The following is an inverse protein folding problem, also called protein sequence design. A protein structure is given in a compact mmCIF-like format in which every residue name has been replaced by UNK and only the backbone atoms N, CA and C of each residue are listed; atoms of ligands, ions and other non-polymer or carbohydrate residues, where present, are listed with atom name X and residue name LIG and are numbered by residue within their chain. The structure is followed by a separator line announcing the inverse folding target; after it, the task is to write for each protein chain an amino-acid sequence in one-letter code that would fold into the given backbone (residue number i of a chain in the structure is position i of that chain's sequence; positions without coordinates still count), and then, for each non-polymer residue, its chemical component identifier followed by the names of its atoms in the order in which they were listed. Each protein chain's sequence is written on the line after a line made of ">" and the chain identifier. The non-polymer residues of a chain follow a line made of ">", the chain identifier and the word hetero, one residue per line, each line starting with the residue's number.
data_IF_030465182068
#
_entry.id   IF_030465182068
#
_cell.length_a   1.000
_cell.length_b   1.000
_cell.length_c   1.000
_cell.angle_alpha   90.00
_cell.angle_beta   90.00
_cell.angle_gamma   90.00
#
_symmetry.space_group_name_H-M   'P 1'
#
loop_
_entity.id
_entity.type
_entity.pdbx_description
1 polymer ?
#
# COMPACT_ATOMS: atom_id res chain seq x y z
N UNK A 1 -11.55 32.38 2.81
CA UNK A 1 -10.34 31.64 2.41
C UNK A 1 -9.76 30.98 1.57
N UNK A 2 -9.05 31.57 0.82
CA UNK A 2 -8.28 31.73 -0.80
C UNK A 2 -7.33 30.47 -0.96
N UNK A 3 -8.08 29.95 -2.19
CA UNK A 3 -7.14 28.98 -2.41
C UNK A 3 -6.15 29.95 -3.29
N UNK A 4 -4.75 29.50 -3.19
CA UNK A 4 -3.85 30.45 -4.02
C UNK A 4 -3.90 29.64 -5.36
N UNK A 5 -4.37 30.43 -6.61
CA UNK A 5 -3.99 29.94 -8.01
C UNK A 5 -2.65 30.81 -8.24
N UNK A 6 -1.81 30.75 -8.35
CA UNK A 6 -0.76 30.87 -9.38
C UNK A 6 0.56 29.83 -9.55
N UNK A 7 1.16 29.76 -11.08
CA UNK A 7 1.94 28.56 -10.96
C UNK A 7 3.64 29.04 -10.37
N UNK A 8 3.40 30.02 -9.23
CA UNK A 8 4.69 30.15 -8.60
C UNK A 8 4.39 29.96 -6.86
N UNK A 9 5.84 29.32 -6.46
CA UNK A 9 5.59 28.36 -5.68
C UNK A 9 5.39 26.94 -5.06
N UNK A 10 5.54 26.31 -5.74
CA UNK A 10 6.29 24.91 -5.49
C UNK A 10 7.13 25.01 -4.80
N UNK A 11 7.40 25.65 -3.23
CA UNK A 11 8.51 25.67 -2.47
C UNK A 11 8.41 24.10 -1.90
N UNK A 12 9.51 23.49 -1.85
CA UNK A 12 9.71 22.39 -1.99
C UNK A 12 10.13 22.30 -0.14
N UNK A 13 8.75 22.50 0.81
CA UNK A 13 9.11 22.49 2.13
C UNK A 13 8.97 21.15 3.06
N UNK A 14 9.84 21.23 3.57
CA UNK A 14 10.23 19.76 4.66
C UNK A 14 8.90 20.25 5.24
N UNK A 15 7.55 19.10 4.67
CA UNK A 15 6.53 19.18 5.97
C UNK A 15 6.62 18.01 6.20
N UNK A 16 6.13 17.78 7.36
CA UNK A 16 5.29 16.74 7.77
C UNK A 16 4.14 16.35 7.80
N UNK A 17 3.75 15.20 6.94
CA UNK A 17 2.60 15.24 6.42
C UNK A 17 1.59 14.30 7.62
N UNK A 18 0.94 14.71 8.12
CA UNK A 18 -0.15 14.17 8.81
C UNK A 18 -1.64 13.90 8.90
N UNK A 19 -2.12 12.77 8.99
CA UNK A 19 -3.23 11.93 8.35
C UNK A 19 -4.15 11.57 9.54
N UNK A 20 -4.94 11.92 9.93
CA UNK A 20 -6.28 10.97 10.61
C UNK A 20 -7.09 9.89 9.68
N UNK A 21 -6.74 8.29 9.78
CA UNK A 21 -7.75 7.09 9.18
C UNK A 21 -8.80 6.72 9.93
N UNK A 22 -9.98 7.16 9.41
CA UNK A 22 -10.73 6.00 10.09
C UNK A 22 -11.31 4.48 8.52
N UNK A 23 -10.95 3.45 8.83
CA UNK A 23 -10.75 2.32 8.45
C UNK A 23 -12.26 1.34 9.00
N UNK A 24 -12.98 1.10 7.82
CA UNK A 24 -13.77 -0.03 8.26
C UNK A 24 -13.55 -1.44 7.14
N UNK A 25 -13.81 -2.68 7.66
CA UNK A 25 -13.47 -3.92 6.84
C UNK A 25 -14.95 -4.82 7.56
N UNK A 26 -15.40 -5.08 6.28
CA UNK A 26 -16.64 -6.04 6.30
C UNK A 26 -16.09 -7.48 5.96
N UNK A 27 -16.10 -8.04 6.61
CA UNK A 27 -15.83 -9.72 6.06
C UNK A 27 -16.79 -10.66 6.06
N UNK A 28 -17.98 -10.90 4.97
CA UNK A 28 -19.54 -11.45 4.99
C UNK A 28 -18.71 -12.86 5.12
N UNK A 29 -17.67 -13.61 4.62
CA UNK A 29 -17.77 -15.08 5.09
C UNK A 29 -16.43 -15.60 4.39
N UNK A 30 -15.38 -15.96 5.93
CA UNK A 30 -14.15 -16.77 5.48
C UNK A 30 -13.15 -15.41 5.04
N UNK A 31 -12.39 -15.65 4.49
CA UNK A 31 -11.56 -14.47 3.87
C UNK A 31 -11.85 -13.50 2.66
N UNK A 32 -13.17 -13.73 2.55
CA UNK A 32 -14.02 -12.10 1.62
C UNK A 32 -14.65 -11.22 2.74
N UNK A 33 -13.71 -9.89 1.78
CA UNK A 33 -14.19 -8.92 2.67
C UNK A 33 -13.75 -8.00 1.40
N UNK A 34 -14.52 -6.62 2.36
CA UNK A 34 -14.58 -5.41 1.78
C UNK A 34 -13.85 -4.25 2.49
N UNK A 35 -13.16 -3.30 2.28
CA UNK A 35 -12.67 -2.77 3.06
C UNK A 35 -12.64 -1.04 2.70
N UNK A 36 -12.84 0.14 3.13
CA UNK A 36 -12.96 1.40 3.10
C UNK A 36 -11.92 1.65 4.39
N UNK A 37 -11.21 2.97 3.90
CA UNK A 37 -10.54 3.91 4.62
C UNK A 37 -10.92 5.43 4.36
N UNK A 38 -11.22 6.24 5.13
CA UNK A 38 -11.73 7.45 5.31
C UNK A 38 -10.65 8.10 5.73
N UNK A 39 -9.88 9.24 5.02
CA UNK A 39 -8.90 9.75 5.18
C UNK A 39 -8.99 11.18 5.58
N UNK A 40 -8.12 11.95 6.66
CA UNK A 40 -8.67 13.47 6.69
C UNK A 40 -7.24 13.75 6.87
N UNK A 41 -6.38 14.89 6.54
CA UNK A 41 -4.85 15.42 6.61
C UNK A 41 -5.87 16.85 7.80
N UNK A 42 -4.69 16.14 8.97
CA UNK A 42 -4.53 17.02 9.91
C UNK A 42 -3.90 18.41 10.13
N UNK A 43 -3.43 18.75 9.07
CA UNK A 43 -2.96 20.04 8.72
C UNK A 43 -2.50 20.35 7.10
N UNK A 44 -2.45 20.98 6.45
CA UNK A 44 -1.78 21.23 5.59
C UNK A 44 -3.20 20.47 3.95
N UNK A 45 -4.43 21.48 3.89
CA UNK A 45 -5.56 20.49 3.00
C UNK A 45 -4.95 20.83 1.55
N UNK A 46 -4.02 19.63 0.90
CA UNK A 46 -3.94 19.35 -0.17
C UNK A 46 -5.17 18.87 -1.30
N UNK A 47 -5.16 19.56 -2.63
CA UNK A 47 -6.33 19.49 -3.67
C UNK A 47 -6.02 17.92 -4.11
N UNK A 48 -4.90 17.34 -3.80
CA UNK A 48 -4.17 16.36 -4.29
C UNK A 48 -4.35 15.10 -3.01
N UNK A 49 -5.06 15.57 -1.95
CA UNK A 49 -5.65 14.48 -0.94
C UNK A 49 -6.79 13.70 -1.51
N UNK A 50 -6.53 12.33 -1.57
CA UNK A 50 -7.89 11.34 -1.87
C UNK A 50 -8.30 11.58 -0.42
N UNK A 51 -9.44 11.45 -0.71
CA UNK A 51 -10.28 11.61 0.84
C UNK A 51 -10.31 10.08 0.93
N UNK A 52 -10.74 8.92 0.22
CA UNK A 52 -11.02 7.79 0.72
C UNK A 52 -9.68 6.48 -0.16
N UNK A 53 -10.00 5.56 0.48
CA UNK A 53 -9.61 4.33 -0.37
C UNK A 53 -9.98 3.19 -0.06
N UNK A 54 -10.50 2.35 -1.12
CA UNK A 54 -11.01 0.96 -0.31
C UNK A 54 -10.38 -0.04 -1.87
N UNK A 55 -10.99 -1.38 -1.33
CA UNK A 55 -10.55 -2.88 -1.38
C UNK A 55 -11.25 -3.75 -1.20
N UNK A 56 -11.27 -4.82 -2.01
CA UNK A 56 -12.36 -5.43 -1.90
C UNK A 56 -11.48 -6.70 -2.55
N UNK A 57 -12.20 -8.13 -2.14
CA UNK A 57 -11.74 -9.44 -2.93
C UNK A 57 -11.19 -10.66 -1.64
N UNK A 58 -10.94 -11.53 -2.16
CA UNK A 58 -10.67 -12.99 -1.07
C UNK A 58 -8.96 -12.63 -0.95
N UNK A 59 -8.77 -12.53 0.46
CA UNK A 59 -7.25 -12.51 0.75
C UNK A 59 -7.42 -13.39 2.52
N UNK A 60 -6.93 -14.74 1.53
CA UNK A 60 -6.52 -15.81 3.02
C UNK A 60 -4.75 -15.47 3.35
N UNK A 61 -4.71 -15.22 4.53
CA UNK A 61 -2.79 -14.93 5.10
C UNK A 61 -2.60 -15.85 5.51
N UNK A 62 -2.96 -17.39 5.22
CA UNK A 62 -2.10 -18.61 5.75
C UNK A 62 -1.59 -19.04 4.19
N UNK A 63 -0.26 -19.95 4.93
CA UNK A 63 0.49 -20.49 3.46
C UNK A 63 -0.28 -21.33 2.48
N UNK A 64 0.21 -21.60 1.59
CA UNK A 64 -0.50 -22.57 0.54
C UNK A 64 -1.65 -22.22 0.06
N UNK A 65 -2.21 -20.73 0.28
CA UNK A 65 -2.85 -19.88 -0.31
C UNK A 65 -3.29 -18.97 -1.41
N UNK A 66 -4.12 -18.97 -2.42
CA UNK A 66 -4.59 -18.01 -3.60
C UNK A 66 -5.43 -16.67 -2.56
N UNK A 67 -4.82 -15.78 -3.01
CA UNK A 67 -5.57 -14.09 -3.16
C UNK A 67 -5.79 -13.91 -4.37
N UNK A 68 -7.43 -13.01 -4.63
CA UNK A 68 -7.76 -12.08 -5.54
C UNK A 68 -8.54 -10.79 -4.78
N UNK A 69 -7.31 -9.76 -5.04
CA UNK A 69 -7.78 -8.67 -4.71
C UNK A 69 -8.01 -7.46 -5.76
N UNK A 70 -9.09 -6.65 -5.96
CA UNK A 70 -9.02 -5.31 -6.15
C UNK A 70 -8.49 -3.97 -5.14
N UNK A 71 -7.67 -3.10 -5.53
CA UNK A 71 -7.62 -1.80 -4.51
C UNK A 71 -7.53 -1.01 -5.42
N UNK A 72 -8.34 -0.03 -4.72
CA UNK A 72 -8.25 1.61 -5.81
C UNK A 72 -7.76 2.44 -4.04
N UNK A 73 -6.62 3.08 -4.68
CA UNK A 73 -5.82 4.20 -4.23
C UNK A 73 -5.65 5.08 -4.43
N UNK A 74 -6.58 5.47 -5.57
CA UNK A 74 -6.20 6.66 -6.45
C UNK A 74 -6.72 7.89 -6.09
N UNK A 75 -6.96 8.97 -6.97
CA UNK A 75 -7.58 10.00 -6.64
C UNK A 75 -9.40 9.85 -6.62
N UNK A 76 -9.62 9.55 -5.13
CA UNK A 76 -10.75 9.39 -4.67
C UNK A 76 -11.36 10.37 -3.97
N UNK A 77 -12.44 10.91 -4.00
CA UNK A 77 -13.11 12.00 -3.61
C UNK A 77 -14.63 12.21 -3.09
N UNK A 78 -15.23 12.46 -2.21
CA UNK A 78 -16.45 11.90 -1.55
C UNK A 78 -17.27 13.09 -1.58
N UNK A 79 -17.04 14.70 -2.50
CA UNK A 79 -17.77 15.83 -2.40
C UNK A 79 -16.64 16.46 -3.90
N UNK A 80 -16.54 15.90 -5.25
CA UNK A 80 -15.82 16.45 -6.10
C UNK A 80 -16.51 17.29 -6.71
N UNK A 81 -15.84 18.58 -7.26
CA UNK A 81 -16.12 19.68 -8.27
C UNK A 81 -16.60 19.84 -9.62
N UNK A 82 -17.64 19.91 -10.08
CA UNK A 82 -17.86 20.11 -11.75
C UNK A 82 -18.05 18.79 -12.02
N UNK A 83 -18.27 18.22 -13.09
CA UNK A 83 -18.09 16.99 -13.20
C UNK A 83 -17.24 15.81 -12.79
N UNK A 84 -16.33 15.77 -12.11
CA UNK A 84 -15.38 15.03 -11.94
C UNK A 84 -16.20 13.79 -11.02
N UNK A 85 -15.79 12.88 -11.53
CA UNK A 85 -16.21 11.29 -10.78
C UNK A 85 -15.60 11.35 -9.27
N UNK A 86 -16.67 10.46 -8.37
CA UNK A 86 -15.89 10.14 -7.25
C UNK A 86 -14.59 9.14 -6.98
N UNK A 87 -14.43 8.64 -7.69
CA UNK A 87 -13.89 7.00 -8.28
C UNK A 87 -13.53 6.84 -9.78
N UNK A 88 -12.24 6.68 -10.07
CA UNK A 88 -12.11 6.17 -11.32
C UNK A 88 -11.90 4.43 -10.97
N UNK A 89 -12.81 3.88 -11.14
CA UNK A 89 -12.78 2.09 -10.50
C UNK A 89 -11.67 1.46 -11.68
N UNK A 90 -11.39 2.43 -13.25
CA UNK A 90 -10.76 1.63 -13.72
C UNK A 90 -9.03 1.67 -13.43
N UNK A 91 -8.63 2.85 -12.93
CA UNK A 91 -7.52 3.23 -12.49
C UNK A 91 -7.32 2.07 -10.78
N UNK A 92 -8.19 1.42 -10.27
CA UNK A 92 -8.04 0.28 -9.26
C UNK A 92 -7.15 -0.72 -9.86
N UNK A 93 -6.29 -1.41 -9.06
CA UNK A 93 -5.33 -2.23 -9.33
C UNK A 93 -5.90 -3.69 -8.83
N UNK A 94 -6.27 -5.07 -10.02
CA UNK A 94 -6.55 -6.56 -9.60
C UNK A 94 -5.27 -7.01 -9.61
N UNK A 95 -5.13 -7.54 -7.79
CA UNK A 95 -3.77 -8.53 -7.62
C UNK A 95 -4.08 -9.69 -7.71
N UNK A 96 -3.44 -10.50 -8.38
CA UNK A 96 -3.66 -12.00 -7.98
C UNK A 96 -2.34 -12.48 -7.25
N UNK A 97 -2.12 -13.34 -6.04
CA UNK A 97 -1.10 -13.77 -5.42
C UNK A 97 -1.16 -15.01 -5.02
N UNK A 98 -0.32 -15.82 -4.66
CA UNK A 98 0.05 -17.09 -4.21
C UNK A 98 0.71 -17.03 -2.97
N UNK A 99 0.04 -17.08 -1.48
CA UNK A 99 0.91 -17.13 -0.17
C UNK A 99 2.11 -18.72 -0.53
N UNK A 100 2.69 -18.75 0.44
CA UNK A 100 3.52 -20.42 0.50
C UNK A 100 4.72 -19.76 1.61
N UNK A 101 5.23 -21.07 2.05
CA UNK A 101 6.09 -21.36 3.12
C UNK A 101 7.15 -21.80 2.56
N UNK A 102 8.58 -21.05 3.06
CA UNK A 102 9.89 -21.62 2.55
C UNK A 102 9.85 -22.89 2.71
N UNK A 103 10.81 -23.31 1.86
CA UNK A 103 11.29 -24.74 2.11
C UNK A 103 12.09 -24.78 3.35
N UNK A 104 11.23 -25.87 4.35
CA UNK A 104 11.87 -26.09 5.64
C UNK A 104 13.31 -26.33 5.72
N UNK A 105 14.61 -26.29 4.81
CA UNK A 105 15.79 -26.29 5.00
C UNK A 105 16.07 -24.48 5.22
N UNK A 106 15.57 -23.87 4.15
CA UNK A 106 15.79 -22.63 4.39
C UNK A 106 15.10 -21.73 5.15
N UNK A 107 13.75 -21.98 5.58
CA UNK A 107 12.73 -22.04 7.06
C UNK A 107 13.44 -21.67 8.39
N UNK A 108 14.62 -22.91 8.30
CA UNK A 108 15.20 -23.55 9.49
C UNK A 108 16.50 -22.34 10.20
N UNK A 109 16.96 -22.06 8.96
CA UNK A 109 18.00 -21.04 9.04
C UNK A 109 17.64 -19.40 9.23
N UNK A 110 16.68 -19.51 8.53
CA UNK A 110 15.80 -17.76 8.78
C UNK A 110 14.99 -17.66 9.89
N UNK A 111 14.46 -18.66 11.01
CA UNK A 111 13.69 -18.56 11.97
C UNK A 111 14.80 -18.56 13.11
N UNK A 112 14.30 -17.33 13.79
CA UNK A 112 15.33 -16.79 14.76
C UNK A 112 14.95 -17.17 16.34
N UNK A 113 13.35 -17.52 16.27
CA UNK A 113 12.79 -17.77 17.80
C UNK A 113 11.85 -19.04 17.07
N UNK A 114 11.31 -20.02 18.20
CA UNK A 114 10.42 -20.91 18.12
C UNK A 114 9.12 -20.97 18.69
N UNK A 115 8.41 -20.56 17.26
CA UNK A 115 6.62 -19.88 17.11
C UNK A 115 7.19 -18.94 15.95
N UNK A 116 8.03 -18.48 15.72
CA UNK A 116 8.22 -17.18 14.76
C UNK A 116 7.65 -18.38 13.44
N UNK A 117 7.04 -17.08 12.38
CA UNK A 117 6.08 -17.62 11.43
C UNK A 117 6.98 -16.62 9.91
N UNK A 118 7.65 -17.67 9.00
CA UNK A 118 7.71 -16.67 7.27
C UNK A 118 6.83 -17.08 6.48
N UNK A 119 6.01 -16.21 6.16
CA UNK A 119 5.13 -16.41 4.99
C UNK A 119 5.43 -15.62 3.89
N UNK A 120 5.91 -16.34 2.54
CA UNK A 120 6.47 -15.36 1.47
C UNK A 120 4.82 -15.54 0.34
N UNK A 121 4.70 -14.13 -0.38
CA UNK A 121 3.87 -14.14 -1.63
C UNK A 121 4.78 -14.30 -2.98
N UNK A 122 4.06 -14.99 -3.84
CA UNK A 122 4.25 -14.74 -5.63
C UNK A 122 2.99 -14.07 -6.21
N UNK A 123 3.18 -12.74 -7.07
CA UNK A 123 1.96 -12.89 -7.49
C UNK A 123 2.02 -11.58 -8.91
N UNK A 124 0.51 -11.18 -8.88
CA UNK A 124 0.54 -10.14 -10.35
C UNK A 124 -0.30 -9.01 -10.03
N UNK A 125 -0.20 -8.06 -10.26
CA UNK A 125 -1.08 -7.05 -10.27
C UNK A 125 -1.41 -6.46 -12.01
N UNK A 126 -2.74 -6.41 -12.33
CA UNK A 126 -3.12 -5.60 -13.41
C UNK A 126 -3.84 -4.45 -13.11
N UNK A 127 -3.36 -3.59 -13.92
CA UNK A 127 -4.07 -2.05 -13.44
C UNK A 127 -4.72 -1.79 -14.91
N UNK A 128 -6.16 -1.72 -15.16
CA UNK A 128 -6.13 -1.48 -16.74
C UNK A 128 -6.24 -0.10 -17.62
N UNK A 129 -6.33 0.92 -16.27
CA UNK A 129 -5.91 2.18 -16.69
C UNK A 129 -5.09 3.37 -15.69
N UNK A 130 -3.94 4.18 -16.00
CA UNK A 130 -3.15 4.16 -14.72
C UNK A 130 -2.68 5.86 -15.69
N UNK A 131 -2.54 6.82 -14.56
CA UNK A 131 -2.01 7.83 -15.14
C UNK A 131 -0.43 7.86 -15.66
N UNK A 132 0.06 8.12 -16.41
CA UNK A 132 1.42 8.21 -17.12
C UNK A 132 2.01 9.65 -17.07
N UNK A 133 2.94 10.20 -16.23
CA UNK A 133 3.74 10.83 -16.47
C UNK A 133 4.56 11.60 -17.82
N UNK A 134 5.05 10.67 -18.35
CA UNK A 134 6.19 11.22 -19.58
C UNK A 134 5.21 11.51 -20.20
N UNK A 135 4.01 10.95 -20.56
CA UNK A 135 3.28 11.89 -21.56
C UNK A 135 2.07 12.56 -21.09
N UNK A 136 2.06 12.43 -20.28
CA UNK A 136 0.86 13.51 -19.07
C UNK A 136 -0.72 13.24 -19.41
N UNK A 137 -0.84 11.76 -19.59
CA UNK A 137 -1.78 11.00 -20.08
C UNK A 137 -2.87 10.26 -19.59
N UNK A 138 -3.69 9.60 -19.36
CA UNK A 138 -4.44 8.00 -19.51
C UNK A 138 -3.79 6.76 -20.41
N UNK A 139 -2.94 6.14 -19.52
CA UNK A 139 -2.60 4.98 -20.89
C UNK A 139 -3.70 3.94 -19.85
N UNK A 140 -2.98 2.88 -20.26
CA UNK A 140 -3.77 1.17 -20.35
C UNK A 140 -2.99 0.30 -19.98
N UNK A 141 -3.04 -0.92 -19.37
CA UNK A 141 -2.51 -2.53 -19.10
C UNK A 141 -1.34 -2.41 -18.78
N UNK A 142 -1.06 -1.52 -17.34
CA UNK A 142 -0.62 -1.81 -16.50
C UNK A 142 -0.24 -3.18 -16.04
N UNK A 143 1.06 -3.83 -16.09
CA UNK A 143 1.12 -4.94 -15.26
C UNK A 143 2.73 -4.72 -14.10
N UNK A 144 2.32 -5.22 -13.48
CA UNK A 144 3.33 -5.65 -12.28
C UNK A 144 3.70 -6.84 -11.65
N UNK A 145 4.88 -7.35 -11.79
CA UNK A 145 4.73 -9.04 -10.58
C UNK A 145 5.45 -8.60 -9.36
N UNK A 146 4.90 -9.23 -8.20
CA UNK A 146 5.91 -8.63 -7.08
C UNK A 146 5.78 -10.37 -6.44
N UNK A 147 6.90 -10.09 -5.64
CA UNK A 147 7.05 -10.98 -4.16
C UNK A 147 7.46 -10.71 -3.40
N UNK A 148 7.59 -11.17 -2.45
CA UNK A 148 7.75 -10.25 -0.60
C UNK A 148 8.02 -11.82 0.35
N UNK A 149 8.39 -11.30 1.27
CA UNK A 149 8.14 -11.79 2.99
C UNK A 149 7.71 -11.45 3.67
N UNK A 150 7.16 -11.98 4.73
CA UNK A 150 6.79 -11.84 5.97
C UNK A 150 7.05 -12.31 7.23
N UNK A 151 7.88 -11.77 7.74
CA UNK A 151 8.46 -12.59 9.30
C UNK A 151 7.58 -12.09 10.18
N UNK A 152 6.89 -12.98 11.40
CA UNK A 152 6.14 -12.91 12.21
C UNK A 152 6.50 -13.18 13.60
N UNK A 153 7.40 -12.31 14.15
CA UNK A 153 7.89 -13.02 15.97
C UNK A 153 6.51 -13.11 16.63
N UNK A 154 7.03 -14.56 17.75
CA UNK A 154 5.89 -14.74 18.52
C UNK A 154 5.65 -14.12 19.74
N UNK A 155 6.36 -12.76 19.82
CA UNK A 155 5.98 -11.75 20.31
C UNK A 155 5.52 -10.23 19.17
N UNK A 156 4.52 -10.74 18.49
CA UNK A 156 3.70 -9.59 17.69
C UNK A 156 4.34 -8.83 16.85
N UNK A 157 5.76 -8.28 16.87
CA UNK A 157 6.46 -7.70 16.04
C UNK A 157 6.53 -8.68 14.67
N UNK A 158 6.40 -7.56 13.76
CA UNK A 158 6.88 -7.90 12.41
C UNK A 158 8.14 -7.62 11.52
N UNK A 159 8.34 -8.05 10.70
CA UNK A 159 8.88 -7.46 9.44
C UNK A 159 8.20 -7.68 7.82
N UNK A 160 7.97 -6.87 7.04
CA UNK A 160 7.99 -7.29 5.51
C UNK A 160 8.81 -6.35 5.11
N UNK A 161 9.13 -7.09 3.47
CA UNK A 161 9.40 -6.75 2.50
C UNK A 161 8.63 -7.14 1.49
N UNK A 162 8.64 -6.44 0.11
CA UNK A 162 8.05 -6.81 -1.13
C UNK A 162 9.03 -6.82 -2.58
N UNK A 163 9.04 -6.91 -3.30
CA UNK A 163 9.95 -6.15 -4.32
C UNK A 163 8.72 -6.64 -5.71
N UNK A 164 8.83 -5.34 -6.37
CA UNK A 164 8.16 -5.37 -7.82
C UNK A 164 8.81 -5.31 -9.34
N UNK A 165 8.40 -5.61 -9.81
CA UNK A 165 9.13 -5.66 -11.18
C UNK A 165 8.15 -5.56 -12.23
N UNK A 166 8.72 -4.27 -12.98
CA UNK A 166 7.73 -4.05 -13.85
C UNK A 166 7.93 -4.85 -15.35
N UNK A 167 7.20 -5.55 -16.24
CA UNK A 167 7.50 -6.52 -17.30
C UNK A 167 7.60 -5.28 -18.42
N UNK A 168 7.29 -4.41 -18.25
CA UNK A 168 7.29 -3.14 -18.86
C UNK A 168 8.21 -2.65 -18.26
N UNK A 169 9.01 -2.03 -18.26
CA UNK A 169 9.75 -0.32 -17.64
C UNK A 169 9.12 0.74 -17.92
N UNK A 170 8.66 1.07 -19.34
CA UNK A 170 7.69 2.24 -19.73
C UNK A 170 6.75 2.90 -18.34
N UNK A 171 5.94 1.61 -17.93
CA UNK A 171 4.81 1.70 -16.86
C UNK A 171 5.63 2.27 -15.58
N UNK A 172 6.65 2.07 -15.12
CA UNK A 172 7.11 2.75 -13.73
C UNK A 172 6.77 3.95 -13.58
N UNK A 173 6.29 4.08 -12.70
CA UNK A 173 6.15 5.66 -12.24
C UNK A 173 7.28 5.91 -11.44
N UNK A 174 7.59 7.36 -10.88
CA UNK A 174 8.40 7.66 -10.12
C UNK A 174 8.27 7.32 -8.80
N UNK A 175 6.84 7.25 -8.40
CA UNK A 175 6.26 6.82 -7.35
C UNK A 175 5.70 5.30 -6.93
N UNK A 176 6.36 4.96 -8.12
CA UNK A 176 6.27 3.22 -7.92
C UNK A 176 7.44 2.38 -7.71
N UNK A 177 7.76 2.38 -6.20
CA UNK A 177 8.84 1.67 -5.88
C UNK A 177 9.29 0.33 -6.39
N UNK A 178 10.70 -0.15 -6.55
CA UNK A 178 11.47 -1.39 -6.97
C UNK A 178 10.90 -1.83 -5.81
N UNK A 179 11.01 -1.80 -4.56
CA UNK A 179 10.41 -2.49 -3.28
C UNK A 179 9.77 -1.64 -2.07
N UNK A 180 8.71 -2.64 -1.18
CA UNK A 180 7.98 -1.64 -0.15
C UNK A 180 8.94 -2.44 0.99
N UNK A 181 8.82 -1.73 2.20
CA UNK A 181 9.27 -2.61 3.67
C UNK A 181 8.34 -1.71 4.44
N UNK A 182 7.85 -2.66 5.66
CA UNK A 182 7.40 -2.35 6.49
C UNK A 182 7.91 -2.97 7.89
N UNK A 183 8.03 -2.70 9.27
CA UNK A 183 7.82 -3.26 10.65
C UNK A 183 7.72 -2.73 11.77
N UNK A 184 7.21 -3.30 12.33
CA UNK A 184 6.33 -2.67 13.96
C UNK A 184 5.88 -3.79 14.38
N UNK A 185 4.96 -3.17 15.71
CA UNK A 185 4.35 -4.06 16.81
C UNK A 185 2.40 -4.10 15.98
N UNK A 186 1.79 -5.47 15.80
CA UNK A 186 0.79 -5.79 15.53
C UNK A 186 0.18 -6.26 16.62
N UNK A 187 -1.07 -5.31 17.19
CA UNK A 187 -2.44 -5.75 18.20
C UNK A 187 -3.26 -6.01 17.05
N UNK A 188 -3.68 -7.09 16.36
CA UNK A 188 -4.89 -7.59 15.94
C UNK A 188 -6.27 -7.37 16.44
N UNK A 189 -6.46 -7.39 17.92
CA UNK A 189 -7.47 -7.71 18.52
C UNK A 189 -8.21 -6.14 18.68
N UNK A 190 -9.46 -6.35 19.30
CA UNK A 190 -10.77 -5.40 19.71
C UNK A 190 -9.99 -4.90 20.86
N UNK A 191 -9.62 -3.33 20.92
CA UNK A 191 -9.38 -2.46 22.41
C UNK A 191 -7.56 -3.00 22.29
N UNK A 192 -7.29 -3.30 21.26
CA UNK A 192 -5.46 -3.54 21.01
C UNK A 192 -4.68 -2.29 20.15
N UNK A 193 -3.77 -2.23 20.15
CA UNK A 193 -3.02 -1.31 19.31
C UNK A 193 -1.93 -1.58 18.31
N UNK A 194 -1.74 -1.57 17.49
CA UNK A 194 -0.46 -1.31 16.31
C UNK A 194 0.34 -0.51 16.02
N UNK A 195 1.60 -0.11 16.27
CA UNK A 195 2.50 1.07 16.15
C UNK A 195 3.89 0.42 14.87
N UNK A 196 3.27 0.80 13.54
CA UNK A 196 4.56 0.51 12.50
C UNK A 196 4.84 1.90 11.60
N UNK A 197 5.88 1.33 11.37
CA UNK A 197 6.68 1.68 10.21
C UNK A 197 6.41 1.08 8.76
N UNK A 198 5.87 2.13 7.89
CA UNK A 198 6.13 1.49 6.54
C UNK A 198 6.55 2.17 5.08
N UNK A 199 7.32 1.84 4.38
CA UNK A 199 7.65 2.43 3.28
C UNK A 199 7.05 2.20 1.97
N UNK A 200 6.06 2.79 0.78
CA UNK A 200 5.71 2.20 0.11
C UNK A 200 5.79 3.34 -1.23
N UNK A 201 7.10 4.72 -0.89
CA UNK A 201 7.66 5.40 -1.75
C UNK A 201 8.35 4.86 -2.78
N UNK A 202 8.59 5.45 -3.73
CA UNK A 202 9.47 5.55 -5.06
C UNK A 202 10.75 5.22 -4.35
N UNK A 203 11.18 3.74 -4.11
CA UNK A 203 12.58 3.09 -3.64
C UNK A 203 12.81 2.43 -4.90
N UNK A 204 14.33 2.06 -5.09
CA UNK A 204 14.74 1.89 -6.30
C UNK A 204 15.99 0.89 -5.84
N UNK A 205 16.72 0.01 -6.59
CA UNK A 205 17.46 -0.43 -6.57
C UNK A 205 18.56 0.01 -6.63
N UNK A 206 20.08 -0.47 -5.93
CA UNK A 206 20.76 0.15 -6.62
C UNK A 206 21.11 -0.05 -8.13
N UNK A 207 21.64 1.25 -8.69
CA UNK A 207 21.73 1.54 -9.88
C UNK A 207 20.48 1.50 -10.82
N UNK A 208 19.80 1.97 -10.67
CA UNK A 208 18.26 2.39 -11.09
C UNK A 208 18.03 3.73 -11.16
N UNK A 209 17.49 4.66 -11.47
CA UNK A 209 17.05 5.86 -11.69
C UNK A 209 16.63 6.09 -10.91
N UNK A 210 17.44 7.16 -10.03
CA UNK A 210 16.94 7.73 -8.77
C UNK A 210 15.51 7.98 -8.45
N UNK A 211 14.63 7.26 -7.78
CA UNK A 211 13.57 7.66 -6.90
C UNK A 211 13.25 8.42 -5.78
N UNK A 212 12.62 8.68 -5.64
CA UNK A 212 11.82 9.59 -3.93
C UNK A 212 11.80 8.79 -3.37
N UNK A 213 12.29 7.74 -3.32
CA UNK A 213 12.12 6.50 -1.39
C UNK A 213 13.57 6.41 -1.06
N UNK A 214 13.33 7.56 0.00
CA UNK A 214 14.45 7.39 1.11
C UNK A 214 13.58 6.55 2.37
N UNK A 215 14.29 6.53 3.42
CA UNK A 215 13.52 6.23 4.67
C UNK A 215 12.62 7.19 5.29
N UNK A 216 13.43 8.24 5.22
CA UNK A 216 11.89 9.72 5.44
C UNK A 216 10.84 9.81 5.20
N UNK A 217 10.83 9.07 4.09
CA UNK A 217 9.65 8.98 2.88
C UNK A 217 8.60 8.09 3.58
N UNK A 218 8.65 7.46 4.15
CA UNK A 218 7.92 5.99 5.39
C UNK A 218 6.97 6.68 5.79
N UNK A 219 6.25 5.94 6.51
CA UNK A 219 4.97 6.47 7.31
C UNK A 219 4.84 6.05 8.86
N UNK A 220 5.02 6.54 10.15
CA UNK A 220 5.18 5.91 11.09
C UNK A 220 3.41 6.15 11.26
N UNK A 221 2.71 4.80 11.78
CA UNK A 221 1.30 4.57 12.36
C UNK A 221 1.11 4.25 13.27
N UNK A 222 0.77 5.25 14.43
CA UNK A 222 -0.31 4.03 15.35
C UNK A 222 -1.99 3.84 14.91
N UNK A 223 -2.57 2.37 14.99
CA UNK A 223 -3.67 2.41 15.02
C UNK A 223 -4.27 1.41 16.24
N UNK A 224 -5.58 1.92 16.40
CA UNK A 224 -6.03 1.56 17.34
C UNK A 224 -7.44 0.89 16.60
N UNK A 225 -7.36 -0.19 16.97
CA UNK A 225 -8.70 -1.63 17.14
C UNK A 225 -9.86 -1.04 18.09
N UNK A 226 -10.64 -0.34 17.41
CA UNK A 226 -12.08 -0.04 18.26
C UNK A 226 -12.01 -1.36 18.82
N UNK A 227 -13.23 -1.51 20.48
CA UNK A 227 -13.59 -2.58 21.04
C UNK A 227 -15.13 -2.42 20.57
N UNK A 228 -15.52 -2.84 19.47
CA UNK A 228 -16.83 -3.17 19.17
C UNK A 228 -17.16 -4.27 18.71
#
# INVERSE_FOLDING_TARGET
>A
MTIPNSGDTASQTNKINQTVNLSLQYSPWSFLFANITMRAPVRDLSRYTSDFRYSFGYDDWHANTFSLVYSNYGDNHIWPSGNKRHTYFEQGGITAAYKFSLPKPLERHLLINKGDSIICQAGYTWVPRYYDLDSNAIRSNKNVVLGGCGYTYKQHYFVRATAFWYPDSSQQQPWNGDYSYSFGYAGYKPGTFSLQYANYSGTRYPGHKSGNGKFREGTVSLIWYLPF
#
